data_IF_794708952316
#
_entry.id   IF_794708952316
#
_cell.length_a   1.000
_cell.length_b   1.000
_cell.length_c   1.000
_cell.angle_alpha   90.00
_cell.angle_beta   90.00
_cell.angle_gamma   90.00
#
_symmetry.space_group_name_H-M   'P 1'
#
loop_
_entity.id
_entity.type
_entity.pdbx_description
1 polymer ?
#
# COMPACT_ATOMS: atom_id res chain seq x y z
N UNK A 1 7.03 12.21 25.53
CA UNK A 1 7.33 10.64 25.86
C UNK A 1 8.60 10.32 24.54
N UNK A 2 10.26 10.18 24.82
CA UNK A 2 10.89 10.06 23.77
C UNK A 2 10.65 8.58 22.81
N UNK A 3 10.65 8.57 21.21
CA UNK A 3 10.85 6.85 20.77
C UNK A 3 11.25 5.81 21.20
N UNK A 4 12.26 5.94 21.92
CA UNK A 4 12.54 4.53 22.47
C UNK A 4 11.75 3.93 23.72
N UNK A 5 11.18 5.01 24.45
CA UNK A 5 10.14 4.72 25.80
C UNK A 5 8.42 4.41 25.20
N UNK A 6 8.45 4.81 23.91
CA UNK A 6 7.13 4.76 22.69
C UNK A 6 7.65 3.05 22.62
N UNK A 7 8.27 2.84 21.78
CA UNK A 7 8.61 1.71 21.13
C UNK A 7 9.12 0.22 22.59
N UNK A 8 9.00 0.86 23.86
CA UNK A 8 9.08 -0.06 24.86
C UNK A 8 7.50 -0.26 25.27
N UNK A 9 6.59 1.21 25.39
CA UNK A 9 5.68 0.61 25.60
C UNK A 9 4.28 -0.10 24.75
N UNK A 10 5.07 0.05 23.22
CA UNK A 10 4.35 -0.59 22.34
C UNK A 10 4.55 -2.09 22.14
N UNK A 11 5.72 -2.61 22.68
CA UNK A 11 5.97 -3.93 22.51
C UNK A 11 5.54 -4.53 24.00
N UNK A 12 5.81 -3.86 25.24
CA UNK A 12 4.71 -4.48 26.15
C UNK A 12 3.61 -4.87 25.68
N UNK A 13 2.82 -3.97 25.25
CA UNK A 13 1.21 -3.66 24.78
C UNK A 13 0.86 -4.71 23.88
N UNK A 14 1.57 -5.03 22.96
CA UNK A 14 1.42 -5.76 21.55
C UNK A 14 2.00 -7.40 21.68
N UNK A 15 2.61 -7.03 23.08
CA UNK A 15 3.19 -8.85 23.38
C UNK A 15 1.88 -9.52 24.33
N UNK A 16 1.31 -8.34 25.28
CA UNK A 16 0.03 -8.95 26.34
C UNK A 16 -1.21 -9.16 25.71
N UNK A 17 -1.35 -8.32 24.44
CA UNK A 17 -2.55 -8.59 23.81
C UNK A 17 -2.58 -8.79 22.30
N UNK A 18 -1.66 -9.01 21.76
CA UNK A 18 -1.50 -9.26 20.05
C UNK A 18 -1.96 -10.39 19.70
N UNK A 19 -1.61 -11.47 20.76
CA UNK A 19 -1.75 -12.94 20.55
C UNK A 19 -3.54 -13.12 21.21
N UNK A 20 -3.93 -12.37 21.90
CA UNK A 20 -5.66 -12.70 22.60
C UNK A 20 -6.79 -12.87 21.06
N UNK A 21 -7.12 -14.43 21.29
CA UNK A 21 -7.80 -14.54 19.91
C UNK A 21 -8.80 -13.89 20.04
N UNK A 22 -9.54 -13.71 18.30
CA UNK A 22 -10.80 -13.22 17.74
C UNK A 22 -12.02 -13.25 18.72
N UNK A 23 -12.26 -14.79 18.76
CA UNK A 23 -13.65 -15.43 19.03
C UNK A 23 -14.06 -14.59 20.36
N UNK A 24 -13.64 -13.73 20.94
CA UNK A 24 -14.04 -13.21 22.46
C UNK A 24 -13.68 -11.86 22.99
N UNK A 25 -13.46 -11.69 23.79
CA UNK A 25 -12.67 -10.10 24.02
C UNK A 25 -11.38 -9.25 23.39
N UNK A 26 -10.45 -9.90 22.34
CA UNK A 26 -9.50 -9.71 21.58
C UNK A 26 -9.36 -8.49 21.04
N UNK A 27 -10.18 -8.61 19.92
CA UNK A 27 -10.48 -7.31 19.59
C UNK A 27 -11.17 -5.86 20.22
N UNK A 28 -11.50 -6.28 21.13
CA UNK A 28 -12.10 -5.11 21.85
C UNK A 28 -11.15 -4.21 22.48
N UNK A 29 -10.55 -5.42 23.27
CA UNK A 29 -9.22 -5.04 24.25
C UNK A 29 -8.05 -4.31 23.26
N UNK A 30 -7.93 -4.97 22.01
CA UNK A 30 -6.76 -4.30 21.03
C UNK A 30 -7.46 -2.88 20.88
N UNK A 31 -8.51 -2.77 20.53
CA UNK A 31 -9.61 -1.44 20.06
C UNK A 31 -9.10 -0.68 21.40
N UNK A 32 -8.99 -0.86 22.35
CA UNK A 32 -9.12 0.02 23.50
C UNK A 32 -7.66 0.05 24.20
N UNK A 33 -7.07 -0.69 23.97
CA UNK A 33 -5.72 -0.19 24.88
C UNK A 33 -4.65 0.20 23.47
N UNK A 34 -4.82 -0.63 22.42
CA UNK A 34 -4.05 0.25 21.30
C UNK A 34 -4.20 1.86 20.72
N UNK A 35 -5.12 2.09 21.24
CA UNK A 35 -5.19 3.62 21.08
C UNK A 35 -3.88 4.36 22.08
N UNK A 36 -3.71 4.31 22.77
CA UNK A 36 -1.99 4.08 23.75
C UNK A 36 -0.81 4.22 22.77
N UNK A 37 -0.89 3.05 22.00
CA UNK A 37 0.87 3.11 20.91
C UNK A 37 0.80 4.00 19.86
N UNK A 38 -0.40 4.28 19.15
CA UNK A 38 -0.76 4.47 17.88
C UNK A 38 -0.61 6.35 18.09
N UNK A 39 -0.08 6.71 16.84
CA UNK A 39 0.00 8.12 16.61
C UNK A 39 -1.49 8.70 16.61
N UNK A 40 -2.55 8.01 15.79
CA UNK A 40 -3.91 8.36 16.42
C UNK A 40 -4.75 7.13 15.85
N UNK A 41 -5.97 6.85 16.59
CA UNK A 41 -6.45 5.85 16.01
C UNK A 41 -7.95 6.09 16.58
N UNK A 42 -8.66 6.20 14.80
CA UNK A 42 -10.36 5.64 15.38
C UNK A 42 -10.56 5.28 16.07
N UNK A 43 -12.26 5.49 16.65
CA UNK A 43 -12.69 5.27 17.64
C UNK A 43 -13.70 3.48 17.62
N UNK A 44 -13.67 3.15 16.31
CA UNK A 44 -14.17 2.12 15.46
C UNK A 44 -13.33 1.23 14.42
N UNK A 45 -11.92 0.55 14.94
CA UNK A 45 -11.09 -0.28 14.49
C UNK A 45 -11.44 -2.10 14.62
N UNK A 46 -11.22 -2.26 13.51
CA UNK A 46 -11.17 -3.96 14.15
C UNK A 46 -9.52 -4.39 13.58
N UNK A 47 -8.96 -5.20 14.69
CA UNK A 47 -7.78 -5.43 14.41
C UNK A 47 -7.61 -7.18 15.03
N UNK A 48 -7.16 -8.20 14.56
CA UNK A 48 -6.59 -9.34 14.57
C UNK A 48 -6.04 -9.57 16.00
N UNK A 49 -5.80 -11.18 15.68
CA UNK A 49 -4.57 -11.42 16.70
C UNK A 49 -3.54 -11.78 15.43
N UNK A 50 -2.37 -11.79 15.71
CA UNK A 50 -1.29 -11.75 15.00
C UNK A 50 -1.13 -10.97 13.94
N UNK A 51 -1.45 -9.71 14.10
CA UNK A 51 -1.15 -8.06 13.55
C UNK A 51 0.07 -8.09 14.24
N UNK A 52 1.09 -7.84 13.22
CA UNK A 52 2.07 -7.18 13.79
C UNK A 52 2.31 -5.56 13.26
N UNK A 53 2.64 -4.66 14.69
CA UNK A 53 2.12 -3.51 14.73
C UNK A 53 4.00 -3.10 14.69
N UNK A 54 4.68 -2.63 14.25
CA UNK A 54 6.08 -1.54 14.11
C UNK A 54 6.29 -0.58 14.20
N UNK A 55 6.47 0.71 15.37
CA UNK A 55 6.52 1.67 14.89
C UNK A 55 4.70 2.60 14.97
N UNK A 56 3.93 1.93 15.42
CA UNK A 56 2.80 2.41 16.02
C UNK A 56 2.48 4.07 16.17
N UNK A 57 3.27 4.09 17.08
CA UNK A 57 3.52 5.53 16.99
C UNK A 57 3.85 6.99 16.11
N UNK A 58 3.92 6.30 14.32
CA UNK A 58 4.24 6.63 13.21
C UNK A 58 2.91 6.46 12.36
N UNK A 59 2.10 5.75 13.10
CA UNK A 59 0.72 4.98 12.23
C UNK A 59 -0.64 5.68 12.50
N UNK A 60 -1.24 6.03 11.92
CA UNK A 60 -2.35 6.86 11.73
C UNK A 60 -3.41 6.00 11.33
N UNK A 61 -4.18 5.29 12.08
CA UNK A 61 -5.52 4.39 11.73
C UNK A 61 -6.61 5.28 11.56
N UNK A 62 -7.61 5.49 10.83
CA UNK A 62 -8.90 5.88 10.69
C UNK A 62 -10.34 5.11 11.26
N UNK A 63 -11.23 5.55 11.14
CA UNK A 63 -12.78 4.89 11.91
C UNK A 63 -12.87 3.66 10.53
N UNK A 64 -13.03 2.59 11.61
CA UNK A 64 -13.87 1.04 10.28
C UNK A 64 -13.06 0.33 9.82
N UNK A 65 -11.32 1.09 9.75
CA UNK A 65 -10.08 0.45 9.72
C UNK A 65 -10.53 -1.18 9.91
N UNK A 66 -9.93 -2.07 9.30
CA UNK A 66 -9.61 -3.64 9.30
C UNK A 66 -8.12 -4.07 9.34
N UNK A 67 -7.86 -4.93 10.21
CA UNK A 67 -6.47 -5.03 10.20
C UNK A 67 -6.84 -6.78 10.54
N UNK A 68 -6.60 -7.79 9.01
CA UNK A 68 -6.65 -9.12 9.34
C UNK A 68 -5.18 -10.19 9.92
N UNK A 69 -5.41 -10.71 10.23
CA UNK A 69 -4.59 -11.94 10.96
C UNK A 69 -3.23 -12.15 9.83
N UNK A 70 -2.37 -12.06 10.53
CA UNK A 70 -0.96 -11.93 9.97
C UNK A 70 -0.56 -10.62 8.61
N UNK A 71 -1.25 -9.46 8.84
CA UNK A 71 -0.75 -8.13 8.44
C UNK A 71 0.15 -7.74 9.21
N UNK A 72 1.28 -7.36 8.57
CA UNK A 72 2.66 -5.99 9.06
C UNK A 72 2.47 -4.99 8.60
N UNK A 73 2.61 -4.32 9.32
CA UNK A 73 2.46 -2.65 9.43
C UNK A 73 3.67 -2.38 10.07
N UNK A 74 4.95 -1.48 9.30
CA UNK A 74 5.96 -1.08 9.76
C UNK A 74 6.17 0.28 9.47
N UNK A 75 6.52 1.49 10.34
CA UNK A 75 6.95 2.82 10.22
C UNK A 75 8.06 2.72 11.50
N UNK A 76 8.93 1.71 11.78
CA UNK A 76 10.05 2.03 12.65
C UNK A 76 11.25 2.36 11.47
N UNK A 77 12.41 2.74 12.10
CA UNK A 77 13.41 2.95 11.20
C UNK A 77 14.08 4.53 11.81
N UNK A 78 13.09 5.29 10.38
CA UNK A 78 13.51 6.92 10.20
C UNK A 78 12.48 7.74 11.48
N UNK A 79 12.90 8.43 11.88
CA UNK A 79 11.29 9.14 12.65
C UNK A 79 10.47 10.14 11.82
N UNK A 80 10.65 9.87 10.55
CA UNK A 80 9.78 10.58 9.33
C UNK A 80 8.94 9.72 8.85
N UNK A 81 9.04 8.36 8.87
CA UNK A 81 8.32 7.48 8.49
C UNK A 81 6.99 7.35 9.25
N UNK A 82 6.17 7.33 8.07
CA UNK A 82 4.38 7.81 8.47
C UNK A 82 3.59 6.75 7.64
N UNK A 83 2.61 6.03 8.47
CA UNK A 83 1.77 5.28 7.75
C UNK A 83 0.41 5.78 8.23
N UNK A 84 -0.74 5.95 7.00
CA UNK A 84 -1.71 6.99 6.74
C UNK A 84 -2.64 5.45 6.58
N UNK A 85 -3.65 5.42 7.10
CA UNK A 85 -4.86 4.22 6.83
C UNK A 85 -6.12 4.68 7.39
N UNK A 86 -7.01 5.62 5.94
CA UNK A 86 -8.28 6.29 6.07
C UNK A 86 -9.31 5.46 6.31
N UNK A 87 -10.18 5.62 6.90
CA UNK A 87 -11.49 5.21 6.64
C UNK A 87 -11.80 3.85 6.00
N UNK A 88 -12.57 3.08 6.91
CA UNK A 88 -12.92 1.85 6.18
C UNK A 88 -12.30 1.35 5.27
N UNK A 89 -10.88 1.18 5.34
CA UNK A 89 -9.90 0.70 4.70
C UNK A 89 -9.68 -0.92 5.24
N UNK A 90 -10.23 -1.66 4.71
CA UNK A 90 -9.83 -3.40 4.80
C UNK A 90 -8.23 -3.70 4.71
N UNK A 91 -7.93 -4.27 5.03
CA UNK A 91 -6.37 -5.18 4.72
C UNK A 91 -6.41 -6.43 4.95
N UNK A 92 -6.50 -7.50 4.57
CA UNK A 92 -6.78 -9.12 4.12
C UNK A 92 -5.63 -9.37 4.91
N UNK A 93 -5.43 -11.17 4.51
CA UNK A 93 -4.55 -11.37 6.00
C UNK A 93 -3.11 -11.71 4.44
N UNK A 94 -1.96 -11.57 5.75
CA UNK A 94 -0.96 -11.65 5.34
C UNK A 94 -0.77 -10.95 4.65
N UNK A 95 -0.53 -9.44 5.05
CA UNK A 95 -0.16 -7.87 4.07
C UNK A 95 0.68 -7.48 4.66
N UNK A 96 1.80 -6.74 3.44
CA UNK A 96 3.07 -6.53 4.42
C UNK A 96 2.98 -4.91 4.10
N UNK A 97 3.23 -3.90 4.81
CA UNK A 97 2.88 -2.37 4.34
C UNK A 97 4.73 -1.91 5.41
N UNK A 98 5.55 -1.56 4.81
CA UNK A 98 6.78 -1.28 5.47
C UNK A 98 7.44 0.33 4.49
N UNK A 99 6.99 1.26 5.47
CA UNK A 99 8.23 2.71 5.60
C UNK A 99 9.12 2.35 5.83
N UNK A 100 9.91 2.63 4.33
CA UNK A 100 11.73 2.31 5.27
C UNK A 100 12.29 3.46 5.90
N UNK A 101 12.35 4.13 4.66
CA UNK A 101 13.67 5.26 4.91
C UNK A 101 13.32 7.13 4.33
N UNK A 102 12.71 7.81 5.55
CA UNK A 102 11.57 8.93 5.42
C UNK A 102 10.68 9.29 3.77
N UNK A 103 9.38 7.73 5.11
CA UNK A 103 8.85 7.24 3.47
C UNK A 103 7.35 7.38 4.16
N UNK A 104 6.39 8.10 3.18
CA UNK A 104 4.92 7.93 3.61
C UNK A 104 4.13 7.19 3.05
N UNK A 105 3.58 5.96 3.42
CA UNK A 105 2.70 5.11 3.02
C UNK A 105 1.06 6.00 3.16
N UNK A 106 0.25 5.85 2.16
CA UNK A 106 -0.99 6.47 2.56
C UNK A 106 -1.97 5.68 1.89
N UNK A 107 -2.82 5.50 2.18
CA UNK A 107 -3.98 4.16 1.82
C UNK A 107 -5.51 5.34 1.91
N UNK A 108 -6.25 5.54 1.57
CA UNK A 108 -7.04 6.59 1.55
C UNK A 108 -8.69 5.84 1.00
N UNK A 109 -9.65 6.58 1.94
CA UNK A 109 -10.98 5.71 2.23
C UNK A 109 -11.68 4.90 1.26
N UNK A 110 -12.11 3.66 2.08
CA UNK A 110 -12.72 2.57 1.68
C UNK A 110 -11.81 1.65 0.17
N UNK A 111 -10.47 1.84 0.39
CA UNK A 111 -9.72 1.22 -0.22
C UNK A 111 -9.58 -0.81 0.30
N UNK A 112 -10.06 -1.26 -0.67
CA UNK A 112 -9.70 -3.30 -0.09
C UNK A 112 -8.34 -2.98 -0.69
N UNK A 113 -7.16 -4.18 0.06
CA UNK A 113 -6.17 -4.57 -0.08
C UNK A 113 -6.29 -6.45 0.46
N UNK A 114 -6.05 -6.96 -0.84
CA UNK A 114 -6.44 -8.36 -1.21
C UNK A 114 -5.00 -9.13 -0.06
N UNK A 115 -5.53 -10.53 -0.14
CA UNK A 115 -4.27 -11.63 0.92
C UNK A 115 -3.38 -11.15 -0.01
N UNK A 116 -1.46 -11.34 1.10
CA UNK A 116 -0.67 -11.80 0.50
C UNK A 116 0.13 -10.18 -0.32
N UNK A 117 -0.64 -8.77 -0.35
CA UNK A 117 0.14 -8.27 -1.26
C UNK A 117 0.97 -7.52 -0.55
N UNK A 118 1.49 -6.89 -0.80
CA UNK A 118 3.10 -5.98 -0.70
C UNK A 118 3.24 -4.81 -0.48
N UNK A 119 2.69 -3.07 0.31
CA UNK A 119 3.32 -1.98 -0.30
C UNK A 119 4.70 -1.65 0.67
N UNK A 120 5.65 -1.47 -0.44
CA UNK A 120 7.45 -1.14 0.21
C UNK A 120 7.47 -0.43 -0.62
N UNK A 121 8.64 0.38 -0.06
CA UNK A 121 10.05 0.90 -0.60
C UNK A 121 10.40 1.91 0.07
N UNK A 122 11.33 2.92 0.08
CA UNK A 122 11.78 4.31 0.58
C UNK A 122 11.26 5.52 -0.01
N UNK A 123 10.70 5.17 -1.26
CA UNK A 123 9.97 6.59 -1.77
C UNK A 123 8.20 6.07 -1.35
N UNK A 124 7.56 7.71 -1.61
CA UNK A 124 6.15 7.39 -1.50
C UNK A 124 5.18 6.20 -1.87
N UNK A 125 4.11 6.20 -1.40
CA UNK A 125 2.96 5.41 -1.87
C UNK A 125 1.77 6.17 -1.83
N UNK A 126 0.80 6.51 -2.37
CA UNK A 126 0.10 6.86 -2.46
C UNK A 126 -1.22 5.96 -2.89
N UNK A 127 -2.22 5.28 -2.48
CA UNK A 127 -3.27 5.20 -2.68
C UNK A 127 -4.65 5.64 -2.42
N UNK A 128 -5.42 5.49 -4.00
CA UNK A 128 -5.99 6.52 -4.00
C UNK A 128 -7.61 5.71 -2.57
N UNK A 129 -8.86 6.83 -2.64
CA UNK A 129 -10.02 6.02 -2.56
C UNK A 129 -10.56 4.61 -3.23
N UNK A 130 -11.64 3.93 -2.66
CA UNK A 130 -12.43 2.95 -3.00
C UNK A 130 -11.46 2.16 -4.13
N UNK A 131 -9.88 1.90 -4.06
CA UNK A 131 -9.01 0.84 -5.00
C UNK A 131 -9.44 -0.51 -4.57
N UNK A 132 -9.46 -1.47 -5.39
CA UNK A 132 -9.59 -2.63 -4.94
C UNK A 132 -8.15 -3.61 -5.87
N UNK A 133 -7.48 -3.67 -4.75
CA UNK A 133 -5.53 -4.39 -4.80
C UNK A 133 -6.29 -5.76 -4.78
N UNK A 134 -6.14 -6.48 -5.37
CA UNK A 134 -6.23 -7.94 -5.05
C UNK A 134 -5.23 -9.16 -4.72
N UNK A 135 -5.35 -10.12 -4.55
CA UNK A 135 -4.41 -10.83 -3.76
C UNK A 135 -3.48 -10.48 -4.63
N UNK A 136 -1.45 -10.81 -3.39
CA UNK A 136 -0.88 -11.09 -4.17
C UNK A 136 -0.03 -9.88 -5.04
N UNK A 137 -0.54 -8.72 -5.09
CA UNK A 137 -0.11 -7.36 -5.88
C UNK A 137 1.09 -6.99 -4.55
N UNK A 138 2.21 -6.93 -6.02
CA UNK A 138 3.39 -6.13 -5.22
C UNK A 138 3.53 -4.47 -5.82
N UNK A 139 3.83 -3.60 -4.56
CA UNK A 139 3.54 -2.51 -5.04
C UNK A 139 4.74 -1.48 -4.91
N UNK A 140 5.98 -1.39 -5.19
CA UNK A 140 7.26 -1.30 -4.92
C UNK A 140 7.81 -0.01 -5.16
N UNK A 141 8.22 1.27 -4.45
CA UNK A 141 8.47 2.41 -4.72
C UNK A 141 9.83 2.56 -4.50
N UNK A 142 10.44 1.57 -5.12
CA UNK A 142 12.10 1.87 -5.20
C UNK A 142 12.69 0.61 -6.04
N UNK A 143 13.53 1.16 -6.63
CA UNK A 143 14.74 -0.02 -7.95
C UNK A 143 15.82 0.44 -7.64
N UNK A 144 16.80 -0.47 -7.80
CA UNK A 144 18.30 -0.29 -7.85
C UNK A 144 18.62 -0.49 -8.49
N UNK A 145 19.66 1.33 -8.81
CA UNK A 145 20.44 1.55 -9.58
C UNK A 145 21.42 0.60 -10.15
N UNK A 146 21.55 0.66 -11.44
CA UNK A 146 22.52 -0.22 -12.40
C UNK A 146 23.11 -0.24 -13.36
N UNK A 147 23.05 1.42 -13.45
CA UNK A 147 23.57 1.65 -14.60
C UNK A 147 25.05 1.49 -15.39
N UNK A 148 25.87 1.67 -13.84
CA UNK A 148 27.31 2.05 -13.58
C UNK A 148 28.22 -0.07 -13.54
N UNK A 149 28.57 -0.53 -14.89
CA UNK A 149 28.96 -1.65 -15.21
C UNK A 149 30.16 -2.02 -14.14
N UNK A 150 30.80 -1.27 -13.93
CA UNK A 150 32.44 -1.26 -13.37
C UNK A 150 31.93 -1.30 -11.60
N UNK A 151 30.52 -1.13 -10.47
CA UNK A 151 30.47 -1.06 -9.56
C UNK A 151 29.36 -2.20 -9.23
N UNK A 152 29.49 -2.66 -8.34
CA UNK A 152 28.03 -3.50 -8.15
C UNK A 152 26.71 -3.02 -7.43
N UNK A 153 26.04 -3.69 -8.12
CA UNK A 153 24.29 -2.94 -7.94
C UNK A 153 24.39 -2.69 -6.74
N UNK A 154 24.49 -3.28 -5.33
CA UNK A 154 24.53 -2.88 -3.92
C UNK A 154 24.56 -1.34 -3.47
N UNK A 155 26.36 -1.31 -4.32
CA UNK A 155 26.65 -0.09 -4.03
C UNK A 155 26.19 1.02 -5.06
N UNK A 156 25.32 0.49 -5.63
CA UNK A 156 25.13 1.83 -7.25
C UNK A 156 23.74 3.09 -6.00
N UNK A 157 23.37 2.61 -4.79
CA UNK A 157 22.15 2.86 -4.66
C UNK A 157 20.83 2.21 -4.87
N UNK A 158 19.57 3.18 -5.23
CA UNK A 158 18.50 3.07 -5.05
C UNK A 158 17.79 4.27 -5.57
N UNK A 159 16.32 3.94 -6.39
CA UNK A 159 15.64 5.06 -6.52
C UNK A 159 14.60 5.15 -6.13
N UNK A 160 13.52 6.05 -5.61
CA UNK A 160 12.91 6.46 -4.89
C UNK A 160 11.85 7.20 -4.86
N UNK A 161 11.15 7.25 -6.68
CA UNK A 161 10.43 8.29 -7.30
C UNK A 161 9.14 8.35 -6.37
N UNK A 162 8.35 7.22 -6.18
CA UNK A 162 7.53 7.05 -5.71
C UNK A 162 6.06 6.25 -6.49
N UNK A 163 5.23 5.77 -5.84
CA UNK A 163 3.85 5.62 -6.93
C UNK A 163 2.24 6.02 -6.62
N UNK A 164 1.93 6.44 -7.17
CA UNK A 164 0.60 7.05 -7.13
C UNK A 164 -0.70 5.98 -7.93
N UNK A 165 -1.41 5.73 -7.37
CA UNK A 165 -3.14 4.56 -7.30
C UNK A 165 -3.67 5.88 -6.93
N UNK A 166 -4.21 6.50 -8.26
CA UNK A 166 -5.46 7.48 -8.01
C UNK A 166 -6.36 6.89 -7.95
N UNK A 167 -8.22 7.15 -7.09
CA UNK A 167 -9.03 7.09 -6.76
C UNK A 167 -9.78 5.82 -7.96
N UNK A 168 -10.53 4.62 -7.27
CA UNK A 168 -11.74 3.78 -7.94
C UNK A 168 -10.70 2.91 -9.10
N UNK A 169 -9.07 2.99 -8.68
CA UNK A 169 -8.66 1.75 -9.77
C UNK A 169 -8.58 0.31 -9.16
N UNK A 170 -8.75 -0.62 -10.12
CA UNK A 170 -8.65 -2.16 -10.00
C UNK A 170 -7.53 -2.87 -10.28
N UNK A 171 -6.81 -3.42 -9.33
CA UNK A 171 -5.40 -4.06 -9.80
C UNK A 171 -6.17 -5.52 -9.65
N UNK A 172 -6.16 -6.34 -10.68
CA UNK A 172 -6.30 -8.08 -10.49
C UNK A 172 -4.98 -8.65 -9.56
N UNK A 173 -5.26 -10.02 -9.71
CA UNK A 173 -4.34 -10.46 -8.69
C UNK A 173 -2.51 -10.52 -9.28
N UNK A 174 -2.05 -10.89 -8.43
CA UNK A 174 -0.61 -10.53 -8.72
C UNK A 174 -0.07 -9.67 -10.00
N UNK A 175 -0.97 -8.88 -9.70
CA UNK A 175 0.08 -6.95 -10.66
C UNK A 175 0.79 -6.62 -9.65
N UNK A 176 1.86 -6.45 -10.57
CA UNK A 176 3.33 -5.74 -10.17
C UNK A 176 3.48 -4.10 -10.19
N UNK A 177 3.60 -3.14 -9.43
CA UNK A 177 3.81 -1.63 -10.11
C UNK A 177 4.92 -1.44 -9.33
N UNK A 178 5.74 -0.89 -10.52
CA UNK A 178 7.33 -0.14 -9.94
C UNK A 178 7.30 0.94 -9.82
N UNK A 179 8.54 1.35 -9.13
CA UNK A 179 8.99 2.73 -8.70
C UNK A 179 8.50 4.09 -10.09
N UNK A 180 8.09 5.12 -9.66
CA UNK A 180 7.78 5.80 -10.45
C UNK A 180 6.52 5.97 -11.46
N UNK A 181 5.41 4.98 -11.22
CA UNK A 181 4.24 4.86 -11.82
C UNK A 181 3.11 5.78 -10.93
N UNK A 182 2.59 6.11 -12.09
CA UNK A 182 0.83 6.94 -11.45
C UNK A 182 0.11 5.78 -12.56
N UNK A 183 -1.01 5.23 -11.48
CA UNK A 183 -1.90 4.50 -12.16
C UNK A 183 -3.18 5.94 -11.96
N UNK A 184 -3.63 6.26 -13.26
CA UNK A 184 -4.67 6.86 -13.19
C UNK A 184 -6.31 6.78 -12.62
N UNK A 185 -6.94 7.44 -12.10
CA UNK A 185 -8.11 7.32 -11.13
C UNK A 185 -9.31 6.07 -12.63
N UNK A 186 -10.13 5.19 -11.94
CA UNK A 186 -10.51 4.56 -12.80
C UNK A 186 -9.88 3.53 -13.38
N UNK A 187 -8.66 2.89 -13.59
CA UNK A 187 -7.94 2.54 -14.10
C UNK A 187 -8.09 0.98 -14.05
N UNK A 188 -8.10 0.27 -14.70
CA UNK A 188 -8.46 -1.57 -14.31
C UNK A 188 -7.08 -2.03 -14.79
N UNK A 189 -6.30 -2.97 -14.27
CA UNK A 189 -5.04 -3.48 -14.24
C UNK A 189 -5.47 -4.71 -14.29
N UNK A 190 -5.15 -5.71 -15.29
CA UNK A 190 -5.24 -7.05 -15.77
C UNK A 190 -4.40 -8.07 -14.49
N UNK A 191 -5.18 -9.40 -14.36
CA UNK A 191 -4.16 -9.96 -13.40
C UNK A 191 -2.53 -10.34 -14.08
N UNK A 192 -1.56 -10.64 -13.35
CA UNK A 192 -0.61 -10.71 -13.83
C UNK A 192 0.44 -9.64 -14.37
N UNK A 193 0.30 -8.47 -14.54
CA UNK A 193 0.55 -7.68 -15.10
C UNK A 193 1.72 -6.80 -14.72
N UNK A 194 2.53 -6.44 -15.52
CA UNK A 194 3.66 -5.71 -14.62
C UNK A 194 3.80 -4.04 -15.22
N UNK A 195 3.12 -3.51 -14.26
CA UNK A 195 3.36 -1.62 -14.84
C UNK A 195 4.36 -1.15 -14.15
N UNK A 196 5.56 -0.81 -15.67
CA UNK A 196 6.50 0.21 -15.56
C UNK A 196 6.29 1.36 -16.23
N UNK A 197 4.92 1.88 -16.47
CA UNK A 197 5.16 3.27 -17.10
C UNK A 197 3.71 3.82 -16.54
N UNK A 198 3.13 4.99 -16.38
CA UNK A 198 2.10 5.71 -16.28
C UNK A 198 0.81 5.22 -17.07
N UNK A 199 -0.49 5.03 -16.57
CA UNK A 199 -1.44 4.45 -17.05
C UNK A 199 -2.63 5.26 -17.06
N UNK A 200 -3.01 6.03 -18.24
CA UNK A 200 -3.90 7.21 -18.03
C UNK A 200 -5.24 6.89 -17.44
N UNK A 201 -6.12 7.50 -16.69
CA UNK A 201 -6.68 7.54 -15.98
C UNK A 201 -7.92 6.85 -16.90
N UNK A 202 -8.96 6.06 -16.47
CA UNK A 202 -9.59 5.03 -17.14
C UNK A 202 -9.47 3.84 -17.91
N UNK A 203 -8.01 3.76 -18.26
CA UNK A 203 -7.32 2.79 -18.95
C UNK A 203 -7.74 1.28 -18.25
N UNK A 204 -7.53 0.39 -19.23
CA UNK A 204 -7.70 -1.15 -19.31
C UNK A 204 -6.40 -1.55 -19.74
N UNK A 205 -5.50 -1.68 -18.97
CA UNK A 205 -4.23 -2.29 -19.02
C UNK A 205 -3.46 -3.64 -18.83
N UNK A 206 -3.13 -4.41 -19.55
CA UNK A 206 -2.79 -6.00 -19.71
C UNK A 206 -1.35 -6.46 -19.70
N UNK A 207 -0.54 -7.20 -19.39
CA UNK A 207 0.46 -7.91 -20.11
C UNK A 207 2.20 -7.54 -18.72
N UNK A 208 2.93 -8.06 -19.26
CA UNK A 208 3.97 -7.73 -18.78
C UNK A 208 5.12 -7.49 -19.90
N UNK A 209 5.71 -6.02 -20.05
CA UNK A 209 5.11 -4.96 -19.31
C UNK A 209 3.81 -4.55 -19.56
N UNK A 210 3.33 -4.24 -18.58
CA UNK A 210 1.66 -3.83 -19.27
C UNK A 210 1.51 -2.74 -20.17
N UNK A 211 0.44 -2.99 -21.18
CA UNK A 211 -0.06 -1.69 -21.85
C UNK A 211 -1.47 -1.83 -21.82
N UNK A 212 -1.86 -0.34 -22.29
CA UNK A 212 -3.14 -0.04 -22.21
C UNK A 212 -4.15 -0.79 -23.77
N UNK A 213 -4.66 -1.52 -23.21
CA UNK A 213 -5.33 -2.06 -24.24
C UNK A 213 -7.12 -1.50 -25.12
N UNK A 214 -7.26 -0.73 -24.46
CA UNK A 214 -8.87 0.11 -24.32
C UNK A 214 -9.22 1.18 -23.49
N UNK A 215 -9.92 2.30 -23.43
CA UNK A 215 -10.41 3.01 -22.55
C UNK A 215 -12.41 2.35 -21.58
N UNK A 216 -12.25 2.27 -20.81
CA UNK A 216 -13.75 2.02 -19.73
C UNK A 216 -14.44 3.70 -19.93
N UNK A 217 -14.33 4.37 -20.64
CA UNK A 217 -14.60 5.69 -21.22
C UNK A 217 -15.51 5.42 -22.58
N UNK A 218 -16.54 5.51 -22.77
CA UNK A 218 -17.04 5.73 -24.49
C UNK A 218 -15.61 7.02 -25.39
N UNK A 219 -15.67 6.41 -26.61
CA UNK A 219 -15.03 6.63 -27.57
C UNK A 219 -14.73 8.50 -27.65
N UNK A 220 -15.88 8.97 -27.45
CA UNK A 220 -16.41 10.32 -27.68
C UNK A 220 -16.00 11.05 -26.39
N UNK A 221 -15.81 10.60 -25.38
CA UNK A 221 -14.77 10.68 -23.97
C UNK A 221 -13.51 10.78 -23.85
N UNK A 222 -12.85 10.11 -24.96
CA UNK A 222 -11.21 9.96 -24.75
C UNK A 222 -10.64 11.14 -25.48
N UNK A 223 -9.53 11.65 -24.44
CA UNK A 223 -8.90 12.40 -24.99
C UNK A 223 -8.11 12.02 -26.41
N UNK A 224 -7.32 12.67 -27.54
CA UNK A 224 -6.70 12.71 -28.48
C UNK A 224 -5.16 12.02 -27.58
N UNK A 225 -4.32 12.35 -26.83
CA UNK A 225 -3.34 11.42 -26.17
C UNK A 225 -3.31 10.22 -25.94
N UNK A 226 -4.56 10.00 -24.76
CA UNK A 226 -5.02 8.56 -24.45
C UNK A 226 -5.39 7.71 -26.01
N UNK A 227 -6.41 7.98 -26.53
CA UNK A 227 -6.52 7.55 -28.43
C UNK A 227 -4.77 7.14 -28.27
N UNK A 228 -3.98 8.29 -28.60
CA UNK A 228 -3.26 7.65 -28.97
C UNK A 228 -1.89 6.22 -28.69
N UNK A 229 -2.37 6.16 -27.15
CA UNK A 229 -1.30 5.76 -26.45
C UNK A 229 -2.04 4.12 -26.45
N UNK A 230 -3.64 4.14 -26.25
CA UNK A 230 -4.80 3.06 -26.81
C UNK A 230 -3.63 2.25 -28.23
N UNK A 231 -4.08 3.41 -29.46
CA UNK A 231 -3.57 3.11 -30.77
C UNK A 231 -2.58 2.49 -30.59
N UNK A 232 -1.44 2.59 -29.80
CA UNK A 232 0.21 2.48 -30.38
C UNK A 232 0.48 1.06 -29.33
N UNK A 233 -1.06 0.90 -28.67
CA UNK A 233 -0.78 -0.53 -28.32
C UNK A 233 -1.51 -1.78 -28.54
N UNK A 234 -2.43 -1.55 -29.48
CA UNK A 234 -3.29 -2.18 -30.22
C UNK A 234 -2.63 -3.46 -31.15
N UNK A 235 -2.42 -4.17 -30.85
CA UNK A 235 -1.71 -5.70 -31.80
C UNK A 235 -2.30 -5.69 -33.09
#
# INVERSE_FOLDING_TARGET
MNSKMKRLQEVIITDLLGNLPAIALGPKLRKLIYKSIFKDMGKSVYIQNGVELLGAYNIEIGDGVHLFKGVRVDALGNENNKITIKEGVAIERNVDIGALDNTHIYIDKGTFIGVGASVAGPGNVKIGKRCLIAARCGIFANNHKYADPSRYIADQGVTCQGITIEDDCWLGHAVTVVDGVTIGKGSVIGAGAVVTKDIPPYSIAVGTPARVIKSRLPEDSINSKDLEIISANSV
#
